data_IF_547285971750
#
_entry.id   IF_547285971750
#
_cell.length_a   1.000
_cell.length_b   1.000
_cell.length_c   1.000
_cell.angle_alpha   90.00
_cell.angle_beta   90.00
_cell.angle_gamma   90.00
#
_symmetry.space_group_name_H-M   'P 1'
#
loop_
_entity.id
_entity.type
_entity.pdbx_description
1 polymer ?
#
# COMPACT_ATOMS: atom_id res chain seq x y z
N UNK A 1 -15.77 20.73 -2.50
CA UNK A 1 -15.29 20.05 -3.30
C UNK A 1 -13.90 19.55 -3.44
N UNK A 2 -13.26 20.72 -3.23
CA UNK A 2 -11.88 20.59 -3.18
C UNK A 2 -10.65 19.42 -2.07
N UNK A 3 -11.66 19.44 -1.15
CA UNK A 3 -11.25 19.30 0.51
C UNK A 3 -11.44 18.12 0.50
N UNK A 4 -12.33 16.97 -0.25
CA UNK A 4 -12.81 16.29 0.22
C UNK A 4 -11.85 14.73 -0.78
N UNK A 5 -10.81 15.61 -1.35
CA UNK A 5 -9.81 14.52 -2.33
C UNK A 5 -8.71 15.30 -1.57
N UNK A 6 -8.48 16.06 -0.96
CA UNK A 6 -7.19 16.44 -0.27
C UNK A 6 -6.87 15.58 1.03
N UNK A 7 -7.76 15.35 1.59
CA UNK A 7 -7.79 14.77 2.76
C UNK A 7 -7.49 13.18 2.46
N UNK A 8 -7.68 12.43 2.00
CA UNK A 8 -7.25 11.16 1.49
C UNK A 8 -5.78 11.27 1.05
N UNK A 9 -5.40 12.12 0.22
CA UNK A 9 -4.01 12.22 -0.23
C UNK A 9 -3.13 12.18 0.86
N UNK A 10 -3.61 13.00 2.25
CA UNK A 10 -2.72 13.51 2.73
C UNK A 10 -2.94 12.44 3.64
N UNK A 11 -3.78 11.75 4.36
CA UNK A 11 -4.11 10.14 4.53
C UNK A 11 -2.82 9.45 4.36
N UNK A 12 -2.56 9.19 2.63
CA UNK A 12 -1.91 8.19 2.34
C UNK A 12 -0.89 8.99 2.62
N UNK A 13 -0.16 10.47 2.39
CA UNK A 13 1.16 10.51 2.58
C UNK A 13 1.84 9.99 3.85
N UNK A 14 0.57 10.33 5.06
CA UNK A 14 0.92 9.79 6.14
C UNK A 14 0.83 8.61 6.35
N UNK A 15 0.31 7.67 6.10
CA UNK A 15 0.56 6.10 5.61
C UNK A 15 1.83 5.46 5.10
N UNK A 16 2.52 6.57 3.81
CA UNK A 16 3.39 6.32 3.18
C UNK A 16 4.53 5.96 3.96
N UNK A 17 4.62 6.93 5.74
CA UNK A 17 6.06 6.73 6.41
C UNK A 17 5.94 4.99 7.09
N UNK A 18 5.09 4.90 7.87
CA UNK A 18 5.20 3.15 8.05
C UNK A 18 5.28 2.30 6.88
N UNK A 19 4.57 2.39 5.79
CA UNK A 19 4.98 1.10 5.23
C UNK A 19 6.34 1.46 4.06
N UNK A 20 6.81 2.50 4.45
CA UNK A 20 8.52 2.48 4.12
C UNK A 20 9.12 1.78 4.82
N UNK A 21 8.93 1.80 6.55
CA UNK A 21 9.64 0.90 7.02
C UNK A 21 9.20 -0.35 6.85
N UNK A 22 8.07 -0.43 6.71
CA UNK A 22 7.68 -2.14 6.24
C UNK A 22 8.50 -2.57 4.69
N UNK A 23 8.90 -1.86 4.10
CA UNK A 23 9.10 -1.85 2.66
C UNK A 23 10.67 -1.85 2.80
N UNK A 24 11.84 -1.65 3.48
CA UNK A 24 13.04 -1.39 4.37
C UNK A 24 13.20 -3.06 5.19
N UNK A 25 12.49 -3.13 5.68
CA UNK A 25 12.22 -4.62 6.49
C UNK A 25 12.10 -5.63 5.57
N UNK A 26 11.43 -5.74 4.52
CA UNK A 26 11.40 -6.47 3.57
C UNK A 26 12.69 -6.88 2.80
N UNK A 27 13.50 -6.21 2.67
CA UNK A 27 14.91 -6.74 2.11
C UNK A 27 15.62 -7.41 3.13
N UNK A 28 15.41 -7.75 4.86
CA UNK A 28 16.24 -8.75 5.49
C UNK A 28 15.71 -9.90 5.30
N UNK A 29 14.75 -10.03 4.54
CA UNK A 29 13.91 -11.71 3.62
C UNK A 29 15.12 -11.90 3.20
N UNK A 30 16.09 -11.05 2.56
CA UNK A 30 16.89 -11.46 1.66
C UNK A 30 18.25 -12.24 2.23
N UNK A 31 18.43 -12.24 3.51
CA UNK A 31 19.26 -12.52 4.36
C UNK A 31 19.21 -14.19 4.62
N UNK A 32 17.85 -14.21 4.81
CA UNK A 32 17.72 -15.96 4.41
C UNK A 32 18.01 -16.96 3.26
N UNK A 33 19.08 -16.21 1.78
CA UNK A 33 19.11 -16.25 0.46
C UNK A 33 18.17 -15.84 -0.56
N UNK A 34 18.36 -15.88 -1.77
CA UNK A 34 17.77 -15.73 -2.64
C UNK A 34 16.97 -16.47 -3.16
N UNK A 35 15.94 -16.37 -3.36
CA UNK A 35 14.82 -17.32 -3.34
C UNK A 35 13.31 -16.04 -4.11
N UNK A 36 12.86 -17.48 -5.09
CA UNK A 36 11.17 -16.31 -5.98
C UNK A 36 10.17 -16.39 -5.27
N UNK A 37 10.34 -16.56 -3.67
CA UNK A 37 9.21 -16.12 -2.85
C UNK A 37 9.51 -14.90 -2.50
N UNK A 38 11.12 -14.84 -1.56
CA UNK A 38 11.63 -13.75 -1.39
C UNK A 38 11.47 -11.99 -2.44
N UNK A 39 11.68 -12.41 -3.73
CA UNK A 39 11.65 -11.42 -4.81
C UNK A 39 10.06 -11.60 -5.17
N UNK A 40 9.02 -11.99 -4.82
CA UNK A 40 7.36 -11.92 -5.47
C UNK A 40 6.95 -11.09 -3.97
N UNK A 41 7.93 -11.31 -2.61
CA UNK A 41 7.39 -10.73 -1.06
C UNK A 41 7.52 -9.19 -1.55
N UNK A 42 8.48 -8.89 -1.71
CA UNK A 42 9.63 -7.19 -1.71
C UNK A 42 8.80 -6.80 -2.80
N UNK A 43 8.42 -7.11 -4.34
CA UNK A 43 7.62 -6.71 -5.33
C UNK A 43 6.56 -6.60 -5.02
N UNK A 44 5.97 -7.41 -3.85
CA UNK A 44 4.05 -6.86 -3.86
C UNK A 44 3.75 -5.85 -2.85
N UNK A 45 5.01 -5.51 -1.73
CA UNK A 45 4.90 -4.96 -0.92
C UNK A 45 5.19 -3.54 -1.68
N UNK A 46 6.50 -3.32 -2.63
CA UNK A 46 7.14 -2.38 -3.45
C UNK A 46 5.89 -1.65 -4.49
N UNK A 47 4.93 -2.44 -4.77
CA UNK A 47 4.27 -2.11 -5.60
C UNK A 47 2.75 -1.25 -5.22
N UNK A 48 3.12 -1.00 -3.79
CA UNK A 48 1.67 0.03 -2.92
C UNK A 48 2.10 0.37 -3.36
N UNK A 49 2.82 1.92 -3.85
CA UNK A 49 2.86 3.31 -4.33
C UNK A 49 2.34 3.27 -5.87
N UNK A 50 3.05 2.57 -6.37
CA UNK A 50 1.89 2.49 -7.73
C UNK A 50 0.42 2.25 -7.42
N UNK A 51 0.11 1.41 -7.05
CA UNK A 51 -1.39 1.07 -6.88
C UNK A 51 -1.99 2.92 -6.21
N UNK A 52 -1.57 3.12 -5.19
CA UNK A 52 -2.16 4.54 -4.39
C UNK A 52 -2.10 5.79 -5.51
N UNK A 53 -1.11 5.86 -6.28
CA UNK A 53 -1.24 6.74 -7.55
C UNK A 53 -2.09 6.44 -8.43
N UNK A 54 -2.25 4.96 -9.32
CA UNK A 54 -3.28 4.67 -9.88
C UNK A 54 -4.63 5.17 -9.65
N UNK A 55 -4.33 4.89 -8.30
CA UNK A 55 -6.01 4.90 -7.39
C UNK A 55 -6.29 6.80 -7.60
N UNK A 56 -5.62 7.22 -7.12
CA UNK A 56 -5.69 8.98 -6.91
C UNK A 56 -5.81 9.31 -8.71
N UNK A 57 -5.47 8.60 -9.44
CA UNK A 57 -5.67 9.34 -10.88
C UNK A 57 -7.05 8.38 -11.24
N UNK A 58 -7.57 7.70 -11.21
CA UNK A 58 -8.86 6.83 -11.06
C UNK A 58 -9.74 7.59 -10.36
N UNK A 59 -10.09 8.02 -9.43
CA UNK A 59 -10.83 8.68 -8.30
C UNK A 59 -11.22 10.01 -8.89
N UNK A 60 -9.89 10.39 -9.66
CA UNK A 60 -10.33 11.91 -10.01
C UNK A 60 -10.64 11.88 -11.41
N UNK A 61 -10.93 11.09 -12.14
CA UNK A 61 -11.34 10.60 -13.63
C UNK A 61 -13.03 10.62 -13.81
N UNK A 62 -13.34 9.64 -12.48
CA UNK A 62 -14.58 9.68 -12.01
C UNK A 62 -15.04 10.30 -11.44
N UNK A 63 -14.73 11.28 -10.86
CA UNK A 63 -15.21 12.72 -10.05
C UNK A 63 -16.82 12.93 -10.12
N UNK A 64 -17.25 13.00 -11.70
CA UNK A 64 -18.00 13.59 -12.55
C UNK A 64 -19.15 12.65 -12.63
N UNK A 65 -19.05 11.58 -12.86
CA UNK A 65 -20.72 10.46 -12.43
C UNK A 65 -20.67 9.94 -11.33
N UNK A 66 -20.15 9.49 -10.42
CA UNK A 66 -20.13 8.20 -9.38
C UNK A 66 -19.42 8.89 -8.29
N UNK A 67 -20.22 9.34 -7.02
CA UNK A 67 -18.98 9.62 -6.49
C UNK A 67 -19.27 8.20 -5.14
N UNK A 68 -19.55 7.17 -5.60
CA UNK A 68 -19.65 6.12 -4.26
C UNK A 68 -18.18 5.17 -5.12
N UNK A 69 -18.01 4.88 -6.00
CA UNK A 69 -17.11 4.37 -6.50
C UNK A 69 -15.41 4.93 -6.78
N UNK A 70 -15.41 6.54 -6.78
CA UNK A 70 -14.16 7.05 -6.28
C UNK A 70 -14.19 6.98 -4.39
N UNK A 71 -15.60 6.31 -3.62
CA UNK A 71 -14.75 6.13 -2.38
C UNK A 71 -14.37 4.43 -1.94
N UNK A 72 -14.75 3.93 -2.94
CA UNK A 72 -14.81 2.23 -2.98
C UNK A 72 -13.27 2.03 -3.40
N UNK A 73 -12.91 2.95 -4.03
CA UNK A 73 -11.45 2.79 -5.41
C UNK A 73 -10.28 3.58 -3.82
N UNK A 74 -10.45 4.50 -3.05
CA UNK A 74 -9.83 4.99 -2.02
C UNK A 74 -9.84 4.04 -0.89
N UNK A 75 -10.28 3.00 -0.41
CA UNK A 75 -10.72 1.91 0.17
C UNK A 75 -9.41 0.58 -0.13
N UNK A 76 -8.87 0.57 -1.50
CA UNK A 76 -8.34 -0.47 -2.21
C UNK A 76 -6.54 -0.42 -1.39
N UNK A 77 -6.09 0.26 -1.21
CA UNK A 77 -4.85 0.94 -1.09
C UNK A 77 -4.71 0.81 0.58
N UNK A 78 -6.20 1.01 1.28
CA UNK A 78 -5.77 0.66 2.89
C UNK A 78 -5.91 -0.71 2.99
N UNK A 79 -6.88 -1.17 2.46
CA UNK A 79 -6.83 -2.95 2.51
C UNK A 79 -5.49 -3.51 2.50
N UNK A 80 -4.78 -3.32 1.48
CA UNK A 80 -3.18 -3.25 0.87
C UNK A 80 -2.12 -3.26 2.48
N UNK A 81 -2.53 -1.62 3.20
CA UNK A 81 -1.65 -1.60 4.42
C UNK A 81 -2.12 -2.71 5.17
N UNK A 82 -3.34 -2.84 5.66
CA UNK A 82 -3.89 -3.56 6.86
C UNK A 82 -3.48 -4.76 6.24
N UNK A 83 -3.53 -5.74 5.02
CA UNK A 83 -3.04 -6.61 5.24
C UNK A 83 -1.21 -7.06 4.62
N UNK A 84 -0.54 -5.99 4.33
CA UNK A 84 1.21 -5.94 4.03
C UNK A 84 1.20 -5.98 5.81
N UNK A 85 0.88 -5.15 6.79
CA UNK A 85 0.65 -5.20 8.72
C UNK A 85 0.94 -6.58 9.21
N UNK A 86 -0.02 -7.09 8.68
CA UNK A 86 -0.78 -8.53 9.43
C UNK A 86 0.94 -9.31 8.71
N UNK A 87 0.86 -9.73 7.89
CA UNK A 87 1.36 -10.38 6.88
C UNK A 87 3.20 -10.42 7.27
N UNK A 88 3.72 -8.76 6.92
CA UNK A 88 4.69 -8.78 8.21
C UNK A 88 4.69 -8.70 9.60
N UNK A 89 4.11 -8.86 10.39
CA UNK A 89 3.97 -9.03 11.77
C UNK A 89 3.79 -10.59 11.94
N UNK A 90 3.38 -11.48 11.37
CA UNK A 90 3.46 -12.94 11.03
C UNK A 90 4.80 -13.44 10.71
N UNK A 91 5.26 -13.00 9.91
CA UNK A 91 6.37 -13.20 8.81
C UNK A 91 7.52 -13.10 9.86
N UNK A 92 7.71 -11.12 10.93
CA UNK A 92 8.49 -11.61 11.75
C UNK A 92 8.93 -12.48 13.05
N UNK A 93 7.80 -13.16 13.40
CA UNK A 93 7.55 -13.92 14.66
C UNK A 93 7.85 -15.27 13.70
N UNK A 94 8.08 -15.70 12.72
CA UNK A 94 8.61 -16.93 12.17
C UNK A 94 10.54 -16.95 12.60
N UNK A 95 10.87 -15.85 11.96
CA UNK A 95 12.24 -15.33 11.79
C UNK A 95 13.18 -15.38 13.35
N UNK A 96 12.28 -14.94 14.10
CA UNK A 96 12.89 -14.96 15.56
C UNK A 96 13.15 -16.15 16.37
#
# INVERSE_FOLDING_TARGET
MKTFLIIPQFLYLLCLFPWLAIFVLSFMNFDNGFSWSNIAFVLSIGFYPVAVIFCSIVAWVLRTPMKRTAVITNLVPMIWVAGSVHVNACFFCEIN
#
